data_IF_474923647191
#
_entry.id   IF_474923647191
#
_cell.length_a   1.000
_cell.length_b   1.000
_cell.length_c   1.000
_cell.angle_alpha   90.00
_cell.angle_beta   90.00
_cell.angle_gamma   90.00
#
_symmetry.space_group_name_H-M   'P 1'
#
loop_
_entity.id
_entity.type
_entity.pdbx_description
1 polymer ?
#
# COMPACT_ATOMS: atom_id res chain seq x y z
N UNK A 1 17.75 12.07 -0.30
CA UNK A 1 17.01 12.33 -1.15
C UNK A 1 15.18 12.44 -0.52
N UNK A 2 15.29 13.33 -0.54
CA UNK A 2 13.84 14.38 -0.17
C UNK A 2 13.00 13.11 0.33
N UNK A 3 12.33 13.06 1.33
CA UNK A 3 10.95 12.72 1.80
C UNK A 3 10.59 14.00 2.06
N UNK A 4 10.51 14.86 0.90
CA UNK A 4 9.17 16.00 1.05
C UNK A 4 7.78 15.30 1.80
N UNK A 5 7.97 16.03 2.94
CA UNK A 5 6.61 16.47 3.62
C UNK A 5 5.26 17.38 2.60
N UNK A 6 5.04 16.52 1.14
CA UNK A 6 3.76 17.55 0.56
C UNK A 6 2.75 16.79 1.55
N UNK A 7 1.84 18.00 1.99
CA UNK A 7 0.31 17.93 2.39
C UNK A 7 -0.31 17.27 1.40
N UNK A 8 -0.98 16.27 1.63
CA UNK A 8 -1.65 15.53 0.18
C UNK A 8 -2.91 16.29 0.28
N UNK A 9 -2.82 16.66 -1.59
CA UNK A 9 -3.74 17.28 -1.99
C UNK A 9 -5.10 16.76 -2.33
N UNK A 10 -5.93 16.81 -1.78
CA UNK A 10 -7.35 16.57 -1.57
C UNK A 10 -7.88 16.40 -3.75
N UNK A 11 -8.35 15.15 -3.62
CA UNK A 11 -8.85 14.75 -5.56
C UNK A 11 -7.45 14.45 -6.06
N UNK A 12 -6.26 14.68 -5.48
CA UNK A 12 -5.41 13.96 -6.43
C UNK A 12 -4.59 12.41 -5.61
N UNK A 13 -4.57 12.79 -4.18
CA UNK A 13 -3.74 12.08 -3.38
C UNK A 13 -4.53 11.07 -2.76
N UNK A 14 -6.34 11.24 -1.96
CA UNK A 14 -7.26 11.29 -1.36
C UNK A 14 -8.34 11.64 -2.12
N UNK A 15 -9.80 10.68 -2.02
CA UNK A 15 -10.67 11.70 -2.23
C UNK A 15 -11.60 12.70 -1.71
N UNK A 16 -12.08 13.77 -2.18
CA UNK A 16 -12.55 14.99 -1.47
C UNK A 16 -13.81 14.36 -0.93
N UNK A 17 -13.94 14.32 -2.05
CA UNK A 17 -16.38 13.37 -1.80
C UNK A 17 -16.46 12.28 -1.38
N UNK A 18 -17.55 12.33 -1.37
CA UNK A 18 -18.37 10.57 -0.46
C UNK A 18 -18.29 10.12 -1.63
N UNK A 19 -18.65 10.78 -3.06
CA UNK A 19 -18.42 10.03 -4.35
C UNK A 19 -17.13 8.85 -5.00
N UNK A 20 -16.52 10.30 -5.01
CA UNK A 20 -14.71 9.95 -5.06
C UNK A 20 -14.50 8.89 -4.15
N UNK A 21 -14.73 8.87 -3.12
CA UNK A 21 -14.21 7.51 -1.96
C UNK A 21 -14.90 6.61 -2.96
N UNK A 22 -16.61 6.38 -3.11
CA UNK A 22 -17.02 5.61 -3.15
C UNK A 22 -16.23 4.74 -4.89
N UNK A 23 -15.80 5.95 -5.68
CA UNK A 23 -15.05 5.69 -6.82
C UNK A 23 -13.69 4.93 -6.88
N UNK A 24 -12.79 5.12 -5.99
CA UNK A 24 -11.50 5.00 -5.46
C UNK A 24 -11.48 3.68 -5.22
N UNK A 25 -12.32 3.42 -3.87
CA UNK A 25 -12.67 2.14 -3.08
C UNK A 25 -13.74 1.38 -3.67
N UNK A 26 -14.43 1.18 -4.74
CA UNK A 26 -15.25 0.42 -5.59
C UNK A 26 -14.83 -0.86 -5.23
N UNK A 27 -13.46 -1.71 -4.64
CA UNK A 27 -13.34 -3.19 -4.74
C UNK A 27 -12.20 -2.87 -3.40
N UNK A 28 -12.47 -3.86 -3.02
CA UNK A 28 -11.32 -4.42 -1.55
C UNK A 28 -9.39 -4.34 -2.62
N UNK A 29 -9.77 -4.94 -3.56
CA UNK A 29 -8.23 -4.70 -4.37
C UNK A 29 -7.75 -3.53 -4.38
N UNK A 30 -8.55 -2.47 -5.08
CA UNK A 30 -8.73 -0.72 -5.70
C UNK A 30 -8.26 -0.57 -3.70
N UNK A 31 -8.77 -0.47 -2.68
CA UNK A 31 -8.29 -0.35 -1.28
C UNK A 31 -7.20 -0.96 -0.81
N UNK A 32 -6.74 -1.86 -1.03
CA UNK A 32 -5.32 -2.89 -0.94
C UNK A 32 -4.20 -2.16 -1.51
N UNK A 33 -4.12 -2.20 -3.11
CA UNK A 33 -3.75 -1.35 -3.63
C UNK A 33 -3.13 0.40 -3.34
N UNK A 34 -4.32 0.94 -2.83
CA UNK A 34 -3.93 2.23 -2.45
C UNK A 34 -3.08 2.57 -1.21
N UNK A 35 -3.66 1.36 0.06
CA UNK A 35 -2.67 1.54 1.07
C UNK A 35 -1.42 0.80 0.88
N UNK A 36 -1.61 0.06 0.00
CA UNK A 36 0.01 -0.36 -0.36
C UNK A 36 1.05 0.59 -0.85
N UNK A 37 0.65 1.22 -1.80
CA UNK A 37 1.36 2.91 -2.24
C UNK A 37 1.43 3.82 -1.09
N UNK A 38 0.59 3.98 -0.07
CA UNK A 38 0.81 4.29 0.82
C UNK A 38 1.50 4.65 1.96
N UNK A 39 1.94 3.28 2.45
CA UNK A 39 2.74 2.31 3.46
C UNK A 39 4.36 2.26 2.51
N UNK A 40 4.36 1.86 1.12
CA UNK A 40 5.25 1.84 0.34
C UNK A 40 5.29 2.25 -0.76
N UNK A 41 5.77 3.77 -0.45
CA UNK A 41 6.02 4.28 -1.99
C UNK A 41 7.19 4.04 -3.46
N UNK A 42 8.32 3.56 -2.73
CA UNK A 42 9.23 3.13 -3.39
C UNK A 42 8.96 1.14 -3.87
N UNK A 43 7.77 0.76 -3.47
CA UNK A 43 8.22 -0.73 -3.45
C UNK A 43 8.23 -1.23 -1.88
N UNK A 44 7.56 -2.55 -1.97
CA UNK A 44 7.42 -3.07 -0.84
C UNK A 44 8.68 -3.44 0.26
N UNK A 45 8.39 -3.21 1.49
CA UNK A 45 9.61 -2.77 2.17
C UNK A 45 9.22 -4.05 3.58
N UNK A 46 9.58 -5.37 3.73
CA UNK A 46 9.31 -5.84 4.83
C UNK A 46 9.13 -5.70 6.09
N UNK A 47 8.44 -5.41 6.82
CA UNK A 47 7.80 -4.69 8.62
C UNK A 47 9.10 -5.37 9.49
N UNK A 48 9.34 -6.81 9.50
CA UNK A 48 9.94 -7.68 10.40
C UNK A 48 11.65 -7.41 9.87
N UNK A 49 12.08 -7.78 8.72
CA UNK A 49 13.33 -7.86 8.20
C UNK A 49 13.73 -6.76 7.49
N UNK A 50 13.17 -5.41 7.09
CA UNK A 50 13.61 -4.76 6.19
C UNK A 50 14.25 -4.82 4.76
N UNK A 51 13.90 -6.45 4.54
CA UNK A 51 14.17 -6.76 3.05
C UNK A 51 13.58 -5.65 2.24
N UNK A 52 13.67 -5.16 1.28
CA UNK A 52 13.46 -4.16 -0.13
C UNK A 52 13.61 -5.44 -1.01
N UNK A 53 12.49 -5.58 -1.53
CA UNK A 53 12.50 -6.52 -2.96
C UNK A 53 10.98 -7.34 -3.03
N UNK A 54 11.05 -8.51 -3.54
CA UNK A 54 10.01 -9.37 -3.75
C UNK A 54 9.19 -10.12 -2.77
N UNK A 55 8.35 -9.41 -2.94
CA UNK A 55 6.76 -10.06 -2.29
C UNK A 55 6.29 -11.05 -3.14
N UNK A 56 5.92 -11.84 -2.72
CA UNK A 56 5.12 -12.84 -3.63
C UNK A 56 3.55 -12.59 -2.47
N UNK A 57 2.22 -11.99 -3.29
CA UNK A 57 1.09 -12.04 -3.17
C UNK A 57 0.63 -13.31 -2.93
N UNK A 58 0.26 -14.12 -1.52
CA UNK A 58 -0.80 -15.32 -1.66
C UNK A 58 -1.92 -15.17 -1.97
N UNK A 59 -3.25 -15.90 -1.91
CA UNK A 59 -4.26 -16.04 -1.89
C UNK A 59 -5.16 -14.63 -0.85
N UNK A 60 -6.34 -14.25 -1.11
CA UNK A 60 -6.67 -13.14 -0.10
C UNK A 60 -5.63 -11.64 0.63
N UNK A 61 -4.77 -11.41 -0.31
CA UNK A 61 -4.18 -9.91 -0.39
C UNK A 61 -2.88 -10.65 1.13
N UNK A 62 -2.63 -11.75 1.06
CA UNK A 62 -1.43 -11.82 1.70
C UNK A 62 0.11 -11.36 1.31
N UNK A 63 0.79 -10.29 1.85
CA UNK A 63 2.25 -10.61 1.61
C UNK A 63 2.62 -11.55 2.56
N UNK A 64 4.11 -12.13 1.55
CA UNK A 64 4.85 -12.99 2.18
C UNK A 64 6.09 -12.32 1.66
N UNK A 65 6.88 -12.06 2.52
CA UNK A 65 8.45 -11.80 2.39
C UNK A 65 9.11 -13.00 1.91
N UNK A 66 10.45 -13.28 1.00
CA UNK A 66 10.57 -13.95 0.61
C UNK A 66 11.82 -14.22 1.22
N UNK A 67 12.80 -13.31 1.78
CA UNK A 67 13.55 -13.43 2.99
C UNK A 67 13.44 -13.74 4.02
N UNK A 68 12.92 -13.48 4.98
CA UNK A 68 12.19 -14.03 6.16
C UNK A 68 10.73 -15.37 6.48
N UNK A 69 9.97 -15.06 5.43
CA UNK A 69 8.59 -15.77 5.47
C UNK A 69 7.70 -15.44 6.27
N UNK A 70 7.96 -13.81 6.59
CA UNK A 70 6.85 -13.07 8.00
C UNK A 70 5.43 -12.99 6.26
N UNK A 71 4.54 -13.24 6.95
CA UNK A 71 3.17 -13.32 6.42
C UNK A 71 2.72 -11.72 6.50
N UNK A 72 1.93 -11.00 6.01
CA UNK A 72 1.41 -9.62 6.84
C UNK A 72 0.38 -9.26 5.61
N UNK A 73 -0.18 -8.49 6.22
CA UNK A 73 -1.34 -8.04 5.35
C UNK A 73 -0.73 -5.93 5.28
N UNK A 74 -1.53 -5.62 3.90
CA UNK A 74 -1.07 -4.28 3.75
C UNK A 74 -1.35 -3.08 5.11
N UNK A 75 -2.56 -3.97 5.50
CA UNK A 75 -3.56 -2.68 7.04
C UNK A 75 -2.59 -3.59 8.36
#
# INVERSE_FOLDING_TARGET
METQMLTPTPGRDYPRTWNEFLDWFATEEACQAFLEKLRWPQGFVCPRCGNAGDVYRASRTRLMCRSCQYQGTVT
#
